data_IF_574470512046
#
_entry.id   IF_574470512046
#
_cell.length_a   1.000
_cell.length_b   1.000
_cell.length_c   1.000
_cell.angle_alpha   90.00
_cell.angle_beta   90.00
_cell.angle_gamma   90.00
#
_symmetry.space_group_name_H-M   'P 1'
#
loop_
_entity.id
_entity.type
_entity.pdbx_description
1 polymer ?
#
# COMPACT_ATOMS: atom_id res chain seq x y z
N UNK A 1 -16.92 5.81 -5.85
CA UNK A 1 -16.76 6.41 -4.45
C UNK A 1 -15.81 5.42 -3.79
N UNK A 2 -15.82 5.73 -2.42
CA UNK A 2 -15.19 4.37 -1.88
C UNK A 2 -15.83 3.52 -1.04
N UNK A 3 -15.69 2.75 -0.91
CA UNK A 3 -16.60 1.66 0.32
C UNK A 3 -16.15 0.98 1.06
N UNK A 4 -16.62 0.38 2.22
CA UNK A 4 -16.39 0.00 3.39
C UNK A 4 -16.29 -1.70 3.10
N UNK A 5 -15.44 -2.30 1.78
CA UNK A 5 -15.85 -3.35 1.11
C UNK A 5 -14.97 -4.10 1.41
N UNK A 6 -14.88 -5.59 1.45
CA UNK A 6 -13.65 -7.06 1.51
C UNK A 6 -12.95 -6.91 2.78
N UNK A 7 -11.97 -6.93 2.90
CA UNK A 7 -11.30 -7.41 4.04
C UNK A 7 -10.01 -6.59 4.22
N UNK A 8 -9.91 -6.48 5.68
CA UNK A 8 -8.76 -5.27 5.91
C UNK A 8 -7.75 -6.07 5.85
N UNK A 9 -6.54 -5.12 6.19
CA UNK A 9 -5.24 -6.20 6.15
C UNK A 9 -4.67 -5.92 7.98
N UNK A 10 -4.05 -7.43 7.81
CA UNK A 10 -3.56 -7.94 9.05
C UNK A 10 -2.83 -6.50 9.90
N UNK A 11 -2.02 -5.68 9.56
CA UNK A 11 -1.76 -4.92 10.18
C UNK A 11 -2.38 -3.58 10.64
N UNK A 12 -3.70 -3.39 9.83
CA UNK A 12 -4.53 -2.60 9.96
C UNK A 12 -5.17 -2.24 11.50
N UNK A 13 -5.19 -1.00 12.30
CA UNK A 13 -5.80 -0.90 13.36
C UNK A 13 -7.56 -0.59 13.67
N UNK A 14 -7.79 -0.73 12.91
CA UNK A 14 -9.33 -0.52 12.80
C UNK A 14 -10.19 -1.98 12.72
N UNK A 15 -11.74 -2.05 13.05
CA UNK A 15 -12.11 -2.99 12.58
C UNK A 15 -12.87 -3.90 11.96
N UNK A 16 -12.65 -2.89 10.57
CA UNK A 16 -13.49 -2.68 9.11
C UNK A 16 -12.44 -2.34 8.19
N UNK A 17 -12.50 -2.15 7.12
CA UNK A 17 -12.34 -0.76 6.03
C UNK A 17 -13.78 0.02 6.18
N UNK A 18 -12.91 1.47 5.91
CA UNK A 18 -13.61 2.54 6.03
C UNK A 18 -13.98 2.98 4.55
N UNK A 19 -12.85 3.45 4.02
CA UNK A 19 -13.01 4.39 2.76
C UNK A 19 -12.09 3.74 1.86
N UNK A 20 -12.57 2.66 1.64
CA UNK A 20 -11.64 1.38 0.99
C UNK A 20 -11.76 1.63 -0.70
N UNK A 21 -10.09 1.53 -1.00
CA UNK A 21 -10.19 2.08 -2.79
C UNK A 21 -9.06 1.30 -3.24
N UNK A 22 -9.37 0.40 -4.56
CA UNK A 22 -8.75 -0.73 -5.21
C UNK A 22 -8.11 0.08 -6.24
N UNK A 23 -6.46 -0.62 -6.12
CA UNK A 23 -6.21 -0.48 -7.40
C UNK A 23 -5.61 -1.93 -7.88
N UNK A 24 -5.00 -1.93 -9.05
CA UNK A 24 -4.60 -3.09 -9.59
C UNK A 24 -3.46 -3.06 -10.51
N UNK A 25 -2.36 -4.15 -10.72
CA UNK A 25 -1.37 -3.60 -11.38
C UNK A 25 -0.69 -5.41 -12.12
N UNK A 26 -0.29 -5.29 -13.01
CA UNK A 26 0.45 -6.55 -13.35
C UNK A 26 2.11 -6.42 -13.08
N UNK A 27 2.73 -7.38 -12.03
CA UNK A 27 3.91 -7.72 -11.88
C UNK A 27 5.07 -7.76 -13.32
N UNK A 28 5.65 -6.39 -13.21
CA UNK A 28 6.90 -7.02 -14.29
C UNK A 28 8.60 -7.40 -13.50
N UNK A 29 8.52 -7.35 -12.14
CA UNK A 29 9.57 -7.54 -11.72
C UNK A 29 8.68 -8.31 -10.00
N UNK A 30 9.61 -9.63 -9.40
CA UNK A 30 9.12 -10.11 -8.15
C UNK A 30 8.94 -9.06 -6.91
N UNK A 31 9.29 -7.90 -7.31
CA UNK A 31 9.39 -7.08 -5.56
C UNK A 31 8.66 -5.46 -6.35
N UNK A 32 7.99 -5.24 -5.76
CA UNK A 32 7.76 -4.00 -5.54
C UNK A 32 7.64 -3.33 -4.10
N UNK A 33 7.63 -1.89 -4.35
CA UNK A 33 7.43 -0.52 -3.42
C UNK A 33 6.51 -0.25 -3.38
N UNK A 34 5.34 0.09 -2.58
CA UNK A 34 4.37 0.52 -2.69
C UNK A 34 3.90 2.03 -1.85
N UNK A 35 3.93 3.10 -2.09
CA UNK A 35 3.65 4.34 -1.08
C UNK A 35 2.30 5.18 -1.50
N UNK A 36 1.30 5.55 -0.39
CA UNK A 36 0.28 6.46 -0.35
C UNK A 36 1.01 7.76 0.49
N UNK A 37 1.35 8.48 -0.37
CA UNK A 37 2.08 9.85 -0.47
C UNK A 37 0.48 11.02 0.37
N UNK A 38 1.01 11.72 0.69
CA UNK A 38 0.14 12.78 1.78
C UNK A 38 0.47 14.10 1.73
N UNK A 39 -0.17 15.15 2.07
CA UNK A 39 0.49 16.27 2.18
C UNK A 39 0.57 17.01 1.22
N UNK A 40 0.62 18.63 1.24
CA UNK A 40 0.33 19.39 0.10
C UNK A 40 -0.43 19.03 -0.90
N UNK A 41 -0.31 19.07 -2.75
CA UNK A 41 -0.36 18.56 -3.50
C UNK A 41 -0.58 16.88 -3.88
N UNK A 42 -0.02 16.45 -2.90
CA UNK A 42 0.03 15.23 -2.37
C UNK A 42 -1.54 13.95 -2.00
N UNK A 43 -1.85 14.91 -1.15
CA UNK A 43 -3.55 13.99 -0.81
C UNK A 43 -3.81 14.98 0.67
N UNK A 44 -4.82 15.23 1.03
CA UNK A 44 -5.47 15.69 2.28
C UNK A 44 -5.57 13.81 3.55
N UNK A 45 -6.10 13.40 2.81
CA UNK A 45 -6.18 12.07 3.73
C UNK A 45 -4.91 11.92 5.06
N UNK A 46 -5.51 11.25 6.15
CA UNK A 46 -4.90 11.04 7.00
C UNK A 46 -5.04 9.63 7.78
N UNK A 47 -4.56 8.97 8.71
CA UNK A 47 -4.50 7.87 9.07
C UNK A 47 -4.47 6.86 7.66
N UNK A 48 -3.99 6.80 6.85
CA UNK A 48 -3.91 5.98 6.01
C UNK A 48 -3.15 4.40 6.07
N UNK A 49 -4.04 3.08 5.26
CA UNK A 49 -3.46 2.56 5.30
C UNK A 49 -3.87 1.37 4.01
N UNK A 50 -2.67 1.05 3.88
CA UNK A 50 -2.18 0.13 2.72
C UNK A 50 -1.99 -1.19 2.79
N UNK A 51 -3.05 -2.39 1.52
CA UNK A 51 -2.46 -3.48 1.74
C UNK A 51 -2.34 -4.02 0.39
N UNK A 52 -1.24 -5.42 0.29
CA UNK A 52 -1.42 -5.90 -1.25
C UNK A 52 -1.97 -6.95 -1.09
N UNK A 53 -2.40 -7.51 -2.17
CA UNK A 53 -3.18 -8.68 -2.01
C UNK A 53 -3.18 -9.56 -3.59
N UNK A 54 -3.75 -11.01 -3.68
CA UNK A 54 -3.39 -11.58 -4.50
C UNK A 54 -4.69 -11.37 -5.35
N UNK A 55 -4.77 -12.14 -6.85
CA UNK A 55 -6.17 -11.90 -7.60
C UNK A 55 -7.45 -11.89 -7.55
N UNK A 56 -7.40 -12.23 -6.18
CA UNK A 56 -8.84 -12.30 -5.62
C UNK A 56 -9.33 -11.75 -4.50
N UNK A 57 -8.42 -10.23 -4.35
CA UNK A 57 -8.47 -9.53 -3.64
C UNK A 57 -9.08 -10.06 -2.43
N UNK A 58 -8.40 -11.35 -1.74
CA UNK A 58 -9.06 -11.62 -0.31
C UNK A 58 -7.63 -12.04 0.44
N UNK A 59 -6.89 -12.96 -0.99
CA UNK A 59 -5.73 -13.49 -0.15
C UNK A 59 -4.42 -12.14 0.23
N UNK A 60 -4.44 -11.98 1.45
CA UNK A 60 -3.34 -10.78 1.66
C UNK A 60 -1.71 -11.01 1.30
N UNK A 61 -1.03 -10.17 0.89
CA UNK A 61 0.33 -10.59 0.82
C UNK A 61 1.42 -9.78 1.85
N UNK A 62 0.84 -8.53 1.77
CA UNK A 62 1.30 -7.30 2.89
C UNK A 62 0.52 -6.59 3.11
N UNK A 63 0.87 -5.76 4.26
CA UNK A 63 -0.14 -4.77 5.09
C UNK A 63 0.94 -4.08 5.46
N UNK A 64 0.41 -2.43 5.23
CA UNK A 64 1.05 -1.75 6.43
C UNK A 64 0.21 -0.57 6.71
N UNK A 65 0.62 0.57 7.63
CA UNK A 65 -0.28 1.70 8.07
C UNK A 65 0.44 2.85 8.90
N UNK A 66 0.00 3.96 8.88
CA UNK A 66 0.22 5.30 9.29
C UNK A 66 0.81 5.16 10.55
N UNK A 67 1.81 5.36 10.96
CA UNK A 67 2.73 5.63 12.21
C UNK A 67 2.05 6.76 12.75
N UNK A 68 2.08 7.97 12.47
CA UNK A 68 1.33 9.13 13.16
C UNK A 68 0.32 9.73 12.07
N UNK A 69 -0.87 10.63 12.41
CA UNK A 69 -2.07 10.91 11.81
C UNK A 69 -1.51 11.21 10.31
N UNK A 70 -0.40 11.63 10.04
CA UNK A 70 -0.30 12.39 8.81
C UNK A 70 0.88 12.08 8.17
N UNK A 71 1.26 10.46 8.78
CA UNK A 71 2.72 9.88 7.59
C UNK A 71 2.47 9.38 6.69
N UNK A 72 2.88 9.64 5.43
CA UNK A 72 2.90 8.41 4.48
C UNK A 72 3.00 7.25 4.98
N UNK A 73 2.45 6.00 4.14
CA UNK A 73 2.52 4.82 4.06
C UNK A 73 3.53 4.08 3.04
N UNK A 74 4.17 3.19 3.14
CA UNK A 74 5.14 2.74 1.92
C UNK A 74 5.11 1.27 2.72
N UNK A 75 4.98 0.35 1.34
CA UNK A 75 4.78 -1.38 1.68
C UNK A 75 5.87 -1.73 0.62
N UNK A 76 6.59 -2.69 1.14
CA UNK A 76 8.09 -3.42 0.42
C UNK A 76 7.44 -4.29 0.08
N UNK A 77 7.19 -5.38 -0.84
CA UNK A 77 6.93 -6.91 -0.86
C UNK A 77 7.91 -7.52 -1.91
N UNK A 78 8.56 -8.37 -1.84
CA UNK A 78 9.40 -9.70 -2.51
C UNK A 78 8.73 -10.74 -2.50
N UNK A 79 8.72 -11.65 -3.85
CA UNK A 79 7.89 -12.69 -4.17
C UNK A 79 6.88 -12.65 -5.12
N UNK A 80 6.57 -11.33 -6.26
CA UNK A 80 5.74 -11.45 -6.98
C UNK A 80 6.56 -12.73 -7.77
N UNK A 81 5.07 -13.03 -8.85
CA UNK A 81 5.27 -13.50 -9.98
C UNK A 81 4.95 -12.72 -11.05
N UNK A 82 6.02 -12.30 -12.22
CA UNK A 82 5.91 -11.55 -13.37
C UNK A 82 5.19 -12.16 -14.04
N UNK A 83 3.93 -10.77 -14.60
CA UNK A 83 2.70 -11.59 -15.39
C UNK A 83 1.47 -12.07 -14.54
N UNK A 84 1.62 -11.67 -13.20
CA UNK A 84 0.34 -11.83 -12.28
C UNK A 84 0.07 -10.77 -12.33
N UNK A 85 -1.50 -10.45 -11.97
CA UNK A 85 -2.19 -9.58 -11.36
C UNK A 85 -2.27 -9.60 -10.06
N UNK A 86 -1.81 -8.32 -9.33
CA UNK A 86 -1.85 -7.99 -7.90
C UNK A 86 -2.71 -6.81 -7.84
N UNK A 87 -3.67 -6.62 -6.92
CA UNK A 87 -4.99 -5.63 -5.85
C UNK A 87 -4.11 -5.05 -5.10
N UNK A 88 -4.14 -4.17 -4.89
CA UNK A 88 -3.87 -3.23 -4.00
C UNK A 88 -5.22 -2.01 -3.18
N UNK A 89 -4.79 -2.34 -2.16
CA UNK A 89 -5.95 -1.51 -1.40
C UNK A 89 -5.36 -0.50 -0.72
N UNK A 90 -6.25 0.67 -0.50
CA UNK A 90 -6.00 2.07 0.14
C UNK A 90 -7.33 2.13 1.03
N UNK A 91 -7.31 2.31 2.12
CA UNK A 91 -8.13 2.81 3.87
C UNK A 91 -7.89 3.78 4.72
N UNK A 92 -8.92 4.40 5.23
CA UNK A 92 -8.42 5.07 6.38
C UNK A 92 -8.68 4.45 7.70
N UNK A 93 -8.32 4.79 8.92
CA UNK A 93 -8.72 4.19 10.02
C UNK A 93 -10.02 4.59 10.30
N UNK A 94 -10.48 5.53 9.66
CA UNK A 94 -12.11 6.01 10.35
C UNK A 94 -12.89 6.73 9.05
N UNK A 95 -13.90 6.91 8.49
CA UNK A 95 -14.72 7.86 7.53
C UNK A 95 -14.17 8.77 7.51
N UNK A 96 -13.96 9.36 8.10
CA UNK A 96 -13.86 11.42 8.85
C UNK A 96 -12.66 10.87 7.87
N UNK A 97 -11.45 10.58 7.95
CA UNK A 97 -10.31 10.98 7.41
C UNK A 97 -9.95 10.71 6.23
N UNK A 98 -10.96 9.95 5.47
CA UNK A 98 -11.31 10.45 3.69
C UNK A 98 -10.58 11.84 3.15
N UNK A 99 -10.08 11.63 2.14
CA UNK A 99 -9.11 12.72 1.50
C UNK A 99 -8.98 12.12 0.37
N UNK A 100 -8.08 12.73 -0.24
CA UNK A 100 -7.47 12.51 -1.67
C UNK A 100 -5.97 11.90 -1.22
N UNK A 101 -4.92 11.37 -2.13
CA UNK A 101 -3.41 10.83 -1.54
C UNK A 101 -3.03 10.47 -3.23
N UNK A 102 -1.71 10.46 -3.37
CA UNK A 102 -1.26 9.72 -4.19
C UNK A 102 -0.02 8.71 -3.83
N UNK A 103 -0.45 7.95 -5.13
CA UNK A 103 -0.29 6.39 -5.01
C UNK A 103 0.47 6.31 -5.73
N UNK A 104 2.03 5.99 -5.70
CA UNK A 104 3.60 5.60 -6.29
C UNK A 104 3.61 4.16 -5.91
N UNK A 105 4.05 3.60 -7.25
CA UNK A 105 4.47 1.89 -7.43
C UNK A 105 6.04 2.29 -8.01
N UNK A 106 7.04 1.37 -7.18
CA UNK A 106 8.08 1.47 -8.02
C UNK A 106 7.98 -0.51 -8.14
N UNK A 107 8.84 -1.08 -9.28
CA UNK A 107 9.36 -2.20 -9.43
C UNK A 107 10.61 -2.35 -9.07
N UNK A 108 11.10 -2.37 -8.09
CA UNK A 108 12.43 -2.65 -6.72
C UNK A 108 12.07 -1.92 -5.66
N UNK A 109 12.54 -3.02 -4.45
CA UNK A 109 12.28 -2.51 -3.30
C UNK A 109 13.01 -1.24 -3.17
N UNK A 110 13.14 -0.60 -1.80
CA UNK A 110 14.28 0.19 -1.83
C UNK A 110 15.21 -0.42 -0.54
N UNK A 111 16.27 0.50 -0.19
CA UNK A 111 17.42 -0.20 0.28
C UNK A 111 17.39 -1.10 1.60
N UNK A 112 15.79 -1.20 2.29
CA UNK A 112 15.79 -1.64 3.71
C UNK A 112 15.38 -2.94 3.32
N UNK A 113 15.38 -3.44 2.19
CA UNK A 113 15.11 -5.23 2.02
C UNK A 113 16.82 -4.85 1.72
N UNK A 114 16.92 -6.36 1.55
CA UNK A 114 18.45 -6.96 1.44
C UNK A 114 18.81 -6.77 -0.28
N UNK A 115 17.46 -7.08 -0.87
CA UNK A 115 17.21 -7.26 -2.07
C UNK A 115 17.32 -5.99 -2.73
N UNK A 116 17.34 -5.14 -2.22
CA UNK A 116 17.49 -3.13 -3.00
C UNK A 116 18.95 -2.69 -1.90
N UNK A 117 20.02 -3.43 -1.66
CA UNK A 117 20.58 -2.78 -0.39
C UNK A 117 21.65 -2.43 -1.97
N UNK A 118 22.10 -1.28 -1.58
CA UNK A 118 22.93 0.09 -2.66
C UNK A 118 24.56 -0.21 -2.40
N UNK A 119 25.48 -1.11 -3.07
CA UNK A 119 26.36 -0.99 -2.99
C UNK A 119 27.04 0.62 -2.49
N UNK A 120 27.88 0.73 -1.51
CA UNK A 120 28.67 1.93 -1.19
C UNK A 120 30.00 1.71 -1.22
N UNK A 121 30.24 0.53 -1.86
CA UNK A 121 32.12 0.38 -2.33
C UNK A 121 32.92 1.05 -2.99
N UNK A 122 31.97 2.00 -4.12
CA UNK A 122 33.08 2.81 -5.24
C UNK A 122 33.44 2.01 -6.05
#
# INVERSE_FOLDING_TARGET
>A
GASPDKNKGSNWNNGSPKNNRWFKFTATTPQINISVNRGGSKGSQYYAQLALWEADGITELESDRYGSAYDNVDLGYTGLTPGNTYYISVDTYNTNASGSFTLCLEDQVDYDFYEGAKDVSG
#
